data_IF_060695555316
#
_entry.id   IF_060695555316
#
_cell.length_a   1.000
_cell.length_b   1.000
_cell.length_c   1.000
_cell.angle_alpha   90.00
_cell.angle_beta   90.00
_cell.angle_gamma   90.00
#
_symmetry.space_group_name_H-M   'P 1'
#
loop_
_entity.id
_entity.type
_entity.pdbx_description
1 polymer ?
#
# COMPACT_ATOMS: atom_id res chain seq x y z
N UNK A 1 -0.22 27.59 -10.06
CA UNK A 1 -0.26 28.38 -8.69
C UNK A 1 1.40 27.33 -7.90
N UNK A 2 2.40 28.54 -8.05
CA UNK A 2 3.52 27.77 -7.17
C UNK A 2 3.54 27.54 -5.79
N UNK A 3 3.12 26.04 -5.26
CA UNK A 3 3.20 25.94 -4.00
C UNK A 3 4.83 26.80 -3.97
N UNK A 4 4.59 27.86 -2.66
CA UNK A 4 6.25 27.87 -1.89
C UNK A 4 6.44 27.19 -1.08
N UNK A 5 7.33 26.41 -1.53
CA UNK A 5 8.42 25.76 -0.59
C UNK A 5 8.78 26.52 0.79
N UNK A 6 8.24 26.22 1.98
CA UNK A 6 8.46 26.78 3.24
C UNK A 6 9.51 26.23 3.74
N UNK A 7 10.35 27.43 4.06
CA UNK A 7 11.64 27.87 4.76
C UNK A 7 12.63 26.67 5.21
N UNK A 8 11.11 26.07 6.29
CA UNK A 8 11.27 25.19 6.59
C UNK A 8 11.97 23.42 6.26
N UNK A 9 11.05 23.24 5.12
CA UNK A 9 10.99 22.11 4.26
C UNK A 9 12.97 21.81 3.58
N UNK A 10 13.89 23.37 3.60
CA UNK A 10 15.33 23.21 2.76
C UNK A 10 15.62 23.30 4.10
N UNK A 11 15.60 23.51 5.07
CA UNK A 11 16.68 22.94 6.42
C UNK A 11 16.48 21.79 7.05
N UNK A 12 15.37 21.03 6.68
CA UNK A 12 15.18 19.37 7.00
C UNK A 12 15.64 18.29 5.95
N UNK A 13 16.56 18.84 4.51
CA UNK A 13 16.13 17.93 3.74
C UNK A 13 15.47 17.12 3.44
N UNK A 14 14.06 17.94 3.03
CA UNK A 14 12.52 16.83 2.41
C UNK A 14 12.78 17.35 0.95
N UNK A 15 12.50 16.12 0.67
CA UNK A 15 12.01 15.99 -0.68
C UNK A 15 10.54 16.17 -0.93
N UNK A 16 9.65 17.01 -1.69
CA UNK A 16 8.55 16.85 -2.14
C UNK A 16 7.94 16.11 -3.21
N UNK A 17 6.77 15.33 -2.89
CA UNK A 17 6.67 14.79 -4.22
C UNK A 17 5.09 14.99 -3.90
N UNK A 18 4.78 15.52 -5.75
CA UNK A 18 3.24 15.96 -5.79
C UNK A 18 2.52 14.52 -6.12
N UNK A 19 1.21 14.53 -5.36
CA UNK A 19 0.61 13.07 -6.48
C UNK A 19 -1.02 13.95 -6.42
N UNK A 20 -1.33 13.70 -7.00
CA UNK A 20 -2.91 13.48 -7.63
C UNK A 20 -4.15 12.48 -5.89
N UNK A 21 -4.78 13.50 -5.59
CA UNK A 21 -5.45 13.24 -4.24
C UNK A 21 -6.48 11.72 -4.65
N UNK A 22 -6.99 11.06 -3.76
CA UNK A 22 -8.12 10.01 -3.97
C UNK A 22 -8.94 10.84 -4.02
N UNK A 23 -9.90 9.88 -4.90
CA UNK A 23 -11.34 10.23 -3.92
C UNK A 23 -12.22 11.05 -2.57
N UNK A 24 -11.31 10.60 -1.50
CA UNK A 24 -11.80 11.33 -0.23
C UNK A 24 -10.71 12.77 -0.21
N UNK A 25 -10.28 12.89 -1.13
CA UNK A 25 -8.74 14.08 -0.79
C UNK A 25 -7.51 14.09 0.19
N UNK A 26 -7.57 12.24 0.52
CA UNK A 26 -6.31 12.12 0.74
C UNK A 26 -4.94 11.62 -0.46
N UNK A 27 -4.12 11.63 0.29
CA UNK A 27 -2.75 11.25 -0.96
C UNK A 27 -3.19 9.74 -1.78
N UNK A 28 -3.32 9.68 -3.11
CA UNK A 28 -2.94 8.57 -3.56
C UNK A 28 -1.70 8.00 -3.25
N UNK A 29 -1.98 6.76 -2.72
CA UNK A 29 -0.20 5.98 -2.37
C UNK A 29 -0.02 5.23 -3.64
N UNK A 30 -0.33 4.82 -4.64
CA UNK A 30 0.00 4.38 -5.88
C UNK A 30 0.78 5.28 -6.53
N UNK A 31 0.09 6.26 -6.79
CA UNK A 31 0.97 7.51 -7.51
C UNK A 31 1.99 7.63 -6.55
N UNK A 32 1.83 7.99 -5.17
CA UNK A 32 3.00 8.31 -4.11
C UNK A 32 4.11 6.98 -4.71
N UNK A 33 3.60 6.06 -4.94
CA UNK A 33 4.82 4.86 -4.78
C UNK A 33 5.26 4.81 -6.38
N UNK A 34 5.01 5.29 -7.03
CA UNK A 34 5.41 5.53 -8.55
C UNK A 34 6.12 7.13 -8.16
N UNK A 35 5.80 7.88 -7.90
CA UNK A 35 6.66 8.87 -7.67
C UNK A 35 7.80 8.88 -6.90
N UNK A 36 7.78 7.53 -6.03
CA UNK A 36 9.40 7.67 -5.18
C UNK A 36 10.10 6.65 -6.00
N UNK A 37 9.09 5.35 -6.89
CA UNK A 37 10.09 5.02 -7.63
C UNK A 37 10.92 5.59 -8.60
N UNK A 38 9.93 6.17 -9.50
CA UNK A 38 10.81 7.31 -10.67
C UNK A 38 12.40 8.26 -9.56
N UNK A 39 12.20 8.38 -8.37
CA UNK A 39 13.55 8.84 -7.79
C UNK A 39 14.03 7.82 -7.79
N UNK A 40 14.16 6.92 -8.27
CA UNK A 40 14.91 5.18 -8.08
C UNK A 40 14.93 5.00 -6.05
N UNK A 41 13.99 5.26 -5.80
CA UNK A 41 13.90 4.76 -4.26
C UNK A 41 13.15 3.46 -4.36
N UNK A 42 13.77 2.49 -3.84
CA UNK A 42 13.51 0.98 -4.05
C UNK A 42 12.76 0.46 -2.74
N UNK A 43 12.95 0.99 -1.62
CA UNK A 43 12.34 1.13 0.04
C UNK A 43 11.68 1.52 0.96
N UNK A 44 11.22 1.73 1.71
CA UNK A 44 10.24 2.90 1.92
C UNK A 44 10.27 2.48 4.00
N UNK A 45 10.54 3.30 4.53
CA UNK A 45 10.13 3.29 6.21
C UNK A 45 9.13 3.94 6.30
N UNK A 46 7.84 3.26 6.58
CA UNK A 46 6.77 4.16 6.60
C UNK A 46 6.76 4.02 8.35
N UNK A 47 6.48 5.24 8.94
CA UNK A 47 6.62 5.44 10.22
C UNK A 47 5.46 6.66 10.65
N UNK A 48 4.53 6.21 9.83
CA UNK A 48 3.06 7.38 10.55
C UNK A 48 1.70 6.63 11.34
N UNK A 49 0.92 7.66 11.42
CA UNK A 49 -0.11 7.25 12.44
C UNK A 49 -1.03 6.40 12.21
N UNK A 50 -1.51 5.44 12.62
CA UNK A 50 -2.24 4.21 12.51
C UNK A 50 -3.00 4.53 11.44
N UNK A 51 -4.12 5.96 10.77
CA UNK A 51 -4.28 5.93 9.55
C UNK A 51 -3.89 6.03 8.58
N UNK A 52 -2.69 6.14 8.56
CA UNK A 52 -1.63 6.06 7.06
C UNK A 52 -1.40 4.72 7.52
N UNK A 53 -1.11 3.76 8.19
CA UNK A 53 -0.82 2.58 8.28
C UNK A 53 -1.84 1.64 7.76
N UNK A 54 -3.11 2.32 8.14
CA UNK A 54 -4.45 1.64 8.06
C UNK A 54 -4.63 1.34 6.21
N UNK A 55 -4.35 2.89 5.42
CA UNK A 55 -4.47 3.05 4.34
C UNK A 55 -3.53 2.65 3.68
N UNK A 56 -2.01 2.15 4.14
CA UNK A 56 -0.62 1.57 3.44
C UNK A 56 -1.33 -0.33 3.70
N UNK A 57 -2.17 -0.60 4.29
CA UNK A 57 -2.51 -2.03 4.03
C UNK A 57 -3.56 -2.03 3.51
N UNK A 58 -4.28 -1.24 3.01
CA UNK A 58 -5.82 -1.20 2.17
C UNK A 58 -5.03 -1.12 1.14
N UNK A 59 -3.90 -0.54 0.90
CA UNK A 59 -3.39 -0.23 -0.54
C UNK A 59 -2.91 -1.62 -0.88
N UNK A 60 -2.28 -2.04 0.00
CA UNK A 60 -1.69 -3.50 -0.35
C UNK A 60 -0.38 -3.82 -0.82
N UNK A 61 0.39 -1.94 0.10
CA UNK A 61 1.79 -1.88 -0.39
C UNK A 61 2.80 -2.35 0.69
N UNK A 62 2.50 -2.56 1.44
CA UNK A 62 3.23 -3.34 2.85
C UNK A 62 3.79 -4.65 2.46
N UNK A 63 4.64 -4.63 2.90
CA UNK A 63 5.89 -6.01 2.82
C UNK A 63 6.28 -6.49 3.75
N UNK A 64 6.12 -5.79 4.96
CA UNK A 64 7.14 -6.40 6.14
C UNK A 64 6.62 -5.04 7.36
N UNK A 65 6.10 -5.55 8.45
CA UNK A 65 6.07 -5.17 9.47
C UNK A 65 7.32 -5.22 10.78
N UNK A 66 7.36 -4.00 11.82
CA UNK A 66 8.49 -3.95 12.80
C UNK A 66 7.44 -3.80 13.72
N UNK A 67 7.16 -4.52 14.44
CA UNK A 67 6.37 -3.68 15.87
C UNK A 67 6.43 -3.65 16.97
N UNK A 68 6.99 -2.89 17.61
CA UNK A 68 7.63 -2.23 19.34
C UNK A 68 6.55 -2.60 20.03
N UNK A 69 6.50 -3.34 20.95
CA UNK A 69 5.86 -3.41 22.31
C UNK A 69 6.50 -3.35 23.49
N UNK A 70 6.33 -1.91 24.17
CA UNK A 70 6.40 -1.84 25.43
C UNK A 70 6.29 -2.49 26.23
N UNK A 71 6.33 -2.89 27.68
CA UNK A 71 6.18 -3.35 28.75
C UNK A 71 4.76 -2.41 29.67
N UNK A 72 3.93 -1.86 29.12
CA UNK A 72 2.85 -1.08 29.53
C UNK A 72 1.64 -1.23 28.84
N UNK A 73 0.30 -0.98 29.80
CA UNK A 73 -0.91 -1.38 29.48
C UNK A 73 -1.65 0.01 29.57
N UNK A 74 -1.71 0.94 28.51
CA UNK A 74 -2.79 1.97 28.61
C UNK A 74 -4.05 1.67 28.84
N UNK A 75 -4.55 0.90 27.74
CA UNK A 75 -6.04 0.49 28.13
C UNK A 75 -7.05 1.91 27.46
N UNK A 76 -8.68 1.59 27.73
CA UNK A 76 -9.55 2.66 26.91
C UNK A 76 -9.70 2.50 25.73
N UNK A 77 -10.89 2.17 25.06
CA UNK A 77 -11.82 2.30 23.49
C UNK A 77 -10.81 3.44 22.98
N UNK A 78 -10.32 4.83 23.84
CA UNK A 78 -10.33 5.84 22.51
C UNK A 78 -8.91 6.03 22.53
N UNK A 79 -7.98 5.06 23.17
CA UNK A 79 -6.38 4.95 23.19
C UNK A 79 -6.15 4.45 21.71
N UNK A 80 -5.42 5.24 21.35
CA UNK A 80 -4.52 5.13 19.68
C UNK A 80 -4.52 3.62 19.33
N UNK A 81 -4.59 3.07 18.79
CA UNK A 81 -4.50 1.43 17.86
C UNK A 81 -3.61 1.54 17.11
N UNK A 82 -2.98 0.11 16.95
CA UNK A 82 -1.22 0.04 16.27
C UNK A 82 -1.77 0.84 14.47
N UNK A 83 -3.12 0.04 14.35
CA UNK A 83 -3.41 0.22 12.79
C UNK A 83 -4.72 0.80 13.21
N UNK A 84 -4.94 1.79 12.73
CA UNK A 84 -6.77 2.30 12.40
C UNK A 84 -7.44 1.89 11.16
N UNK A 85 -8.48 2.72 11.44
CA UNK A 85 -9.20 2.60 9.99
C UNK A 85 -10.50 1.65 10.26
N UNK A 86 -11.26 1.24 9.37
CA UNK A 86 -12.34 0.68 10.10
C UNK A 86 -11.92 -1.28 10.26
N UNK A 87 -10.46 -1.68 9.80
CA UNK A 87 -10.57 -2.97 10.17
C UNK A 87 -10.79 -4.06 9.13
N UNK A 88 -10.30 -5.71 9.45
CA UNK A 88 -10.94 -6.29 8.56
C UNK A 88 -12.62 -6.93 9.25
N UNK A 89 -13.45 -7.06 8.18
CA UNK A 89 -14.73 -7.23 9.15
C UNK A 89 -15.15 -8.76 9.34
N UNK A 90 -13.83 -9.51 9.02
CA UNK A 90 -13.24 -11.12 9.85
C UNK A 90 -12.63 -11.28 9.97
N UNK A 91 -12.06 -12.29 10.64
CA UNK A 91 -10.57 -13.11 10.75
C UNK A 91 -10.71 -13.77 9.44
N UNK A 92 -11.24 -14.07 8.34
CA UNK A 92 -10.83 -14.60 7.36
C UNK A 92 -10.07 -13.60 6.37
N UNK A 93 -10.16 -12.48 6.38
CA UNK A 93 -9.96 -11.04 5.67
C UNK A 93 -8.67 -10.56 6.70
N UNK A 94 -8.55 -11.28 7.46
CA UNK A 94 -7.21 -10.23 8.60
C UNK A 94 -6.28 -10.37 8.01
N UNK A 95 -5.51 -9.27 7.66
CA UNK A 95 -3.72 -9.13 7.08
C UNK A 95 -3.01 -10.34 7.59
N UNK A 96 -2.80 -11.89 6.90
CA UNK A 96 -2.12 -12.89 7.31
C UNK A 96 0.06 -12.43 7.64
N UNK A 97 0.45 -12.78 8.26
CA UNK A 97 1.73 -12.47 8.40
C UNK A 97 2.50 -14.07 8.56
N UNK A 98 3.64 -14.07 7.93
CA UNK A 98 4.42 -14.62 7.73
C UNK A 98 5.82 -14.68 8.08
N UNK A 99 6.67 -15.78 8.48
CA UNK A 99 8.30 -15.35 8.80
C UNK A 99 8.71 -14.88 9.86
N UNK A 100 7.85 -14.94 10.64
CA UNK A 100 7.41 -14.11 12.39
C UNK A 100 8.94 -14.52 13.69
N UNK A 101 9.84 -13.17 13.60
CA UNK A 101 10.62 -13.45 14.38
C UNK A 101 10.19 -12.79 15.51
N UNK A 102 10.68 -12.57 17.03
CA UNK A 102 10.49 -11.60 17.62
C UNK A 102 12.15 -11.38 18.67
N UNK A 103 12.59 -9.96 18.78
CA UNK A 103 13.69 -9.87 19.90
C UNK A 103 13.33 -9.33 20.51
N UNK A 104 14.56 -8.89 21.69
CA UNK A 104 14.07 -7.44 22.82
C UNK A 104 15.37 -6.68 22.51
N UNK A 105 14.57 -5.00 22.74
CA UNK A 105 15.18 -3.90 22.21
C UNK A 105 15.23 -3.06 23.53
N UNK A 106 16.06 -3.43 24.33
CA UNK A 106 16.21 -2.78 25.70
C UNK A 106 15.13 -3.17 26.42
N UNK A 107 13.82 -3.24 27.32
CA UNK A 107 12.87 -2.71 27.76
C UNK A 107 11.90 -3.94 26.99
N UNK A 108 11.80 -3.50 25.80
CA UNK A 108 10.61 -3.56 24.36
C UNK A 108 10.89 -5.04 23.77
N UNK A 109 9.62 -5.16 23.49
CA UNK A 109 9.60 -6.47 22.54
C UNK A 109 9.52 -6.14 21.49
N UNK A 110 10.20 -6.64 20.05
CA UNK A 110 10.12 -6.44 18.83
C UNK A 110 9.52 -7.54 18.40
N UNK A 111 8.47 -7.23 17.40
CA UNK A 111 7.96 -8.44 16.40
C UNK A 111 8.20 -7.80 15.03
N UNK A 112 9.09 -9.04 14.29
CA UNK A 112 9.50 -8.46 12.88
C UNK A 112 8.42 -10.19 12.06
N UNK A 113 7.69 -9.00 11.47
CA UNK A 113 7.15 -10.22 10.19
C UNK A 113 6.72 -9.73 8.92
N UNK A 114 7.23 -10.80 7.82
CA UNK A 114 6.40 -10.17 6.27
C UNK A 114 4.98 -10.44 5.99
N UNK A 115 4.05 -9.37 5.36
CA UNK A 115 3.07 -9.98 5.16
C UNK A 115 2.68 -10.72 3.90
N UNK A 116 1.94 -12.09 4.42
CA UNK A 116 1.50 -13.16 3.45
C UNK A 116 0.54 -12.53 2.08
N UNK A 117 0.94 -12.07 0.88
CA UNK A 117 0.34 -11.69 -0.02
C UNK A 117 0.14 -13.08 -0.83
N UNK A 118 -0.17 -13.94 -0.44
CA UNK A 118 -0.51 -15.35 -1.14
C UNK A 118 0.71 -15.71 -1.69
N UNK A 119 0.31 -16.61 -2.80
CA UNK A 119 0.86 -16.75 -4.25
C UNK A 119 1.03 -15.35 -4.72
N UNK A 120 2.32 -14.59 -4.84
CA UNK A 120 2.25 -13.49 -6.04
C UNK A 120 1.93 -14.49 -7.22
N UNK A 121 1.78 -13.93 -7.99
CA UNK A 121 1.92 -14.19 -9.37
C UNK A 121 3.50 -14.66 -9.98
N UNK A 122 3.85 -15.16 -10.05
CA UNK A 122 5.42 -14.69 -11.33
C UNK A 122 5.11 -13.96 -12.18
N UNK A 123 6.11 -13.01 -12.32
CA UNK A 123 5.87 -12.40 -13.67
C UNK A 123 5.61 -12.72 -14.80
N UNK A 124 6.08 -14.29 -15.17
CA UNK A 124 5.65 -15.02 -16.28
C UNK A 124 3.89 -15.29 -16.25
N UNK A 125 3.51 -15.68 -14.61
CA UNK A 125 1.80 -15.75 -14.26
C UNK A 125 1.24 -14.18 -14.64
N UNK A 126 1.39 -13.06 -14.29
CA UNK A 126 1.03 -12.22 -14.97
C UNK A 126 1.02 -11.67 -16.17
N UNK A 127 1.98 -11.82 -17.06
CA UNK A 127 1.78 -11.66 -17.88
C UNK A 127 1.09 -12.43 -19.16
N UNK A 128 1.00 -14.00 -18.72
CA UNK A 128 0.03 -14.85 -19.06
C UNK A 128 -1.62 -14.53 -19.00
N UNK A 129 -1.49 -13.95 -17.92
CA UNK A 129 -2.96 -13.59 -17.55
C UNK A 129 -3.24 -11.79 -18.38
N UNK A 130 -2.67 -10.86 -18.84
CA UNK A 130 -2.61 -9.72 -19.70
C UNK A 130 -2.92 -10.29 -20.92
N UNK A 131 -2.17 -11.50 -21.39
CA UNK A 131 -2.19 -11.31 -22.47
C UNK A 131 -3.48 -12.15 -22.69
N UNK A 132 -4.26 -13.28 -22.00
CA UNK A 132 -5.53 -13.70 -21.70
C UNK A 132 -6.65 -12.22 -22.15
N UNK A 133 -6.28 -11.48 -21.09
CA UNK A 133 -7.74 -10.16 -20.88
C UNK A 133 -7.77 -9.74 -21.81
N UNK A 134 -6.07 -9.37 -22.95
CA UNK A 134 -6.47 -8.74 -24.19
C UNK A 134 -6.77 -9.20 -25.23
N UNK A 135 -7.08 -10.38 -24.89
CA UNK A 135 -6.92 -11.35 -26.25
C UNK A 135 -8.89 -11.64 -25.64
N UNK A 136 -9.41 -12.08 -25.12
CA UNK A 136 -11.05 -11.38 -24.75
C UNK A 136 -11.67 -10.26 -24.95
N UNK A 137 -10.77 -9.13 -24.70
CA UNK A 137 -11.25 -8.02 -24.48
C UNK A 137 -11.54 -7.75 -26.35
N UNK A 138 -10.23 -8.26 -27.02
CA UNK A 138 -10.18 -7.93 -28.39
C UNK A 138 -11.27 -9.27 -29.37
N UNK A 139 -11.26 -10.26 -29.21
CA UNK A 139 -12.49 -10.91 -29.12
C UNK A 139 -13.89 -9.77 -29.42
N UNK A 140 -14.32 -9.40 -28.01
CA UNK A 140 -15.84 -9.07 -27.49
C UNK A 140 -15.62 -7.72 -28.35
N UNK A 141 -14.44 -6.80 -28.78
CA UNK A 141 -14.94 -6.05 -29.56
C UNK A 141 -15.13 -6.26 -31.14
N UNK A 142 -14.41 -7.66 -31.41
CA UNK A 142 -14.67 -8.03 -33.28
C UNK A 142 -15.70 -8.38 -33.52
N UNK A 143 -16.66 -9.46 -32.06
CA UNK A 143 -18.24 -9.52 -32.58
C UNK A 143 -19.37 -8.02 -32.40
N UNK A 144 -18.68 -7.14 -32.10
CA UNK A 144 -19.63 -6.19 -31.86
C UNK A 144 -19.54 -5.12 -32.71
N UNK A 145 -18.63 -5.56 -34.12
CA UNK A 145 -19.30 -4.75 -35.26
C UNK A 145 -20.21 -4.86 -35.69
N UNK A 146 -20.74 -4.13 -36.40
CA UNK A 146 -22.15 -4.73 -37.33
C UNK A 146 -21.77 -4.84 -38.62
N UNK A 147 -21.69 -6.70 -39.28
CA UNK A 147 -21.93 -6.54 -40.68
C UNK A 147 -23.01 -5.56 -41.20
N UNK A 148 -22.04 -4.88 -42.04
CA UNK A 148 -22.36 -3.58 -43.17
C UNK A 148 -23.07 -4.14 -44.44
N UNK A 149 -24.49 -4.20 -44.53
CA UNK A 149 -24.64 -5.01 -45.15
C UNK A 149 -25.08 -3.63 -46.60
N UNK A 150 -24.14 -4.01 -47.30
CA UNK A 150 -24.20 -2.91 -48.45
C UNK A 150 -25.69 -3.15 -49.49
N UNK A 151 -25.87 -2.34 -49.55
CA UNK A 151 -26.99 -1.67 -50.23
C UNK A 151 -26.83 -0.69 -50.98
#
# INVERSE_FOLDING_TARGET
PEMSRGLGDVYKRQDIIMTDGDEKGKVDLDSAMTGLALKGIDGILLEGGATLAASAFEAGIVDKVRIYTAPKIIGGVSAPGLIGGEGASSMGEAVKLKDMSTETCGPDLVIEAYVDKGKTDTADERIDRLEEEIREGSEALAEKEPSGDGK
#
